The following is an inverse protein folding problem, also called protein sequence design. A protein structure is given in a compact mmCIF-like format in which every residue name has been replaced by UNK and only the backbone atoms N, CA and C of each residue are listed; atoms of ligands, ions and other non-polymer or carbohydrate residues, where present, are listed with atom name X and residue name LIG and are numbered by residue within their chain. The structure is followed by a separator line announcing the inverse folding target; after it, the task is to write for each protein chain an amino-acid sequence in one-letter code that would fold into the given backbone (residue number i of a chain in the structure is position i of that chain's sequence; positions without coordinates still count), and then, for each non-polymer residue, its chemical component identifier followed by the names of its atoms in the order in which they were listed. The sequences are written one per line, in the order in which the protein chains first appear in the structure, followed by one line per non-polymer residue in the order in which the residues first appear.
data_IF_079827649349
#
_entry.id   IF_079827649349
#
_cell.length_a   1.000
_cell.length_b   1.000
_cell.length_c   1.000
_cell.angle_alpha   90.00
_cell.angle_beta   90.00
_cell.angle_gamma   90.00
#
_symmetry.space_group_name_H-M   'P 1'
#
loop_
_entity.id
_entity.type
_entity.pdbx_description
1 polymer ?
#
# COMPACT_ATOMS: atom_id res chain seq x y z
N UNK A 1 -1.40 -14.41 0.69
CA UNK A 1 -2.80 -14.34 0.74
C UNK A 1 -2.94 -13.59 -0.89
N UNK A 2 -4.18 -13.83 -1.45
CA UNK A 2 -4.78 -13.09 -2.59
C UNK A 2 -4.87 -11.53 -2.61
N UNK A 3 -4.68 -10.90 -3.45
CA UNK A 3 -5.22 -9.35 -3.84
C UNK A 3 -6.34 -9.58 -3.25
N UNK A 4 -7.39 -9.65 -3.16
CA UNK A 4 -9.10 -9.98 -2.67
C UNK A 4 -9.07 -10.07 -1.49
N UNK A 5 -8.53 -11.04 -1.14
CA UNK A 5 -8.41 -11.30 0.72
C UNK A 5 -7.66 -9.93 1.61
N UNK A 6 -6.66 -9.22 0.64
CA UNK A 6 -6.08 -8.15 1.51
C UNK A 6 -7.06 -6.96 1.50
N UNK A 7 -8.10 -6.61 0.65
CA UNK A 7 -8.68 -5.55 -0.05
C UNK A 7 -9.44 -5.63 1.15
N UNK A 8 -10.05 -7.14 1.26
CA UNK A 8 -11.46 -7.49 2.26
C UNK A 8 -11.01 -7.26 3.86
N UNK A 9 -9.82 -7.69 4.00
CA UNK A 9 -9.04 -8.12 5.53
C UNK A 9 -8.88 -6.46 6.09
N UNK A 10 -7.81 -5.45 5.11
CA UNK A 10 -7.42 -4.53 5.41
C UNK A 10 -8.08 -3.12 5.35
N UNK A 11 -8.87 -3.57 4.18
CA UNK A 11 -10.02 -2.01 3.30
C UNK A 11 -8.78 -0.84 3.33
N UNK A 12 -8.48 -0.96 2.27
CA UNK A 12 -7.18 0.22 2.00
C UNK A 12 -8.23 1.08 1.70
N UNK A 13 -7.79 2.75 2.03
CA UNK A 13 -9.09 3.82 2.04
C UNK A 13 -8.66 4.74 0.31
N UNK A 14 -9.49 5.33 0.30
CA UNK A 14 -9.80 6.23 -0.92
C UNK A 14 -8.07 7.20 -0.42
N UNK A 15 -7.94 7.69 -1.68
CA UNK A 15 -6.82 8.50 -1.79
C UNK A 15 -7.38 9.62 -1.97
N UNK A 16 -7.78 10.56 -0.91
CA UNK A 16 -8.48 12.21 -1.09
C UNK A 16 -7.77 13.04 -1.56
N UNK A 17 -6.37 12.94 -1.57
CA UNK A 17 -5.57 14.11 -2.23
C UNK A 17 -5.84 13.65 -3.68
N UNK A 18 -5.90 12.76 -4.35
CA UNK A 18 -5.87 12.59 -5.64
C UNK A 18 -7.38 11.94 -5.95
N UNK A 19 -8.17 12.67 -7.43
CA UNK A 19 -9.08 12.86 -8.04
C UNK A 19 -9.10 11.08 -8.88
N UNK A 20 -8.20 11.02 -9.16
CA UNK A 20 -7.83 9.28 -10.49
C UNK A 20 -6.95 9.02 -9.78
N UNK A 21 -6.22 8.48 -8.71
CA UNK A 21 -5.50 7.77 -8.22
C UNK A 21 -5.44 6.18 -8.84
N UNK A 22 -4.46 5.72 -8.86
CA UNK A 22 -4.18 4.44 -9.61
C UNK A 22 -4.63 2.69 -8.57
N UNK A 23 -5.20 1.89 -9.01
CA UNK A 23 -5.73 1.31 -7.85
C UNK A 23 -7.41 1.35 -7.59
N UNK A 24 -8.04 2.14 -8.42
CA UNK A 24 -9.21 2.26 -8.22
C UNK A 24 -9.42 3.03 -6.90
N UNK A 25 -8.67 4.46 -7.16
CA UNK A 25 -8.28 5.19 -6.62
C UNK A 25 -7.60 5.14 -4.84
N UNK A 26 -6.87 4.16 -4.69
CA UNK A 26 -6.40 3.84 -3.32
C UNK A 26 -5.13 3.97 -3.30
N UNK A 27 -4.50 4.32 -4.24
CA UNK A 27 -3.16 4.29 -4.21
C UNK A 27 -3.00 5.71 -4.14
N UNK A 28 -1.57 5.96 -3.22
CA UNK A 28 -0.57 7.15 -2.57
C UNK A 28 0.44 7.15 -3.19
N UNK A 29 0.45 8.41 -3.54
CA UNK A 29 2.10 8.36 -4.52
C UNK A 29 3.62 8.83 -3.56
N UNK A 30 4.39 8.21 -4.07
CA UNK A 30 5.82 8.20 -3.53
C UNK A 30 6.62 9.62 -3.57
N UNK A 31 6.06 10.97 -3.45
CA UNK A 31 6.39 12.16 -2.84
C UNK A 31 5.78 12.90 -2.52
N UNK A 32 5.59 14.38 -2.46
CA UNK A 32 5.39 15.55 -1.99
C UNK A 32 3.82 14.98 -0.93
N UNK A 33 2.86 15.94 -0.75
CA UNK A 33 1.66 15.96 0.03
C UNK A 33 1.13 14.05 0.11
N UNK A 34 1.09 13.90 -0.84
CA UNK A 34 0.74 12.41 -0.32
C UNK A 34 2.14 11.41 0.30
N UNK A 35 3.02 11.52 -0.09
CA UNK A 35 4.48 10.39 0.72
C UNK A 35 3.96 11.48 2.34
N UNK A 36 3.58 12.79 2.71
CA UNK A 36 3.19 13.08 3.67
C UNK A 36 2.43 12.80 4.73
N UNK A 37 1.91 12.60 3.66
CA UNK A 37 0.45 11.50 4.47
C UNK A 37 0.75 10.24 4.82
N UNK A 38 1.09 9.75 4.04
CA UNK A 38 1.53 7.93 4.06
C UNK A 38 2.62 8.33 5.53
N UNK A 39 3.33 9.29 5.37
CA UNK A 39 4.94 9.16 6.77
C UNK A 39 4.13 9.69 8.68
N UNK A 40 2.78 10.38 8.08
CA UNK A 40 2.17 10.52 9.24
C UNK A 40 1.60 9.70 9.29
N UNK A 41 0.84 8.48 8.99
CA UNK A 41 0.02 7.16 9.28
C UNK A 41 0.83 6.28 9.93
N UNK A 42 0.38 5.42 10.67
CA UNK A 42 0.17 4.53 11.79
C UNK A 42 1.24 3.18 10.71
N UNK A 43 2.57 3.14 11.19
CA UNK A 43 3.17 2.04 10.46
C UNK A 43 2.78 0.95 10.41
N UNK A 44 1.36 0.35 11.29
CA UNK A 44 0.74 -1.14 10.96
C UNK A 44 -0.12 -0.87 10.03
N UNK A 45 -0.52 0.18 9.20
CA UNK A 45 -1.68 0.26 8.51
C UNK A 45 -0.83 0.76 6.99
N UNK A 46 0.47 1.52 7.19
CA UNK A 46 1.11 1.60 5.54
C UNK A 46 1.31 0.37 5.03
N UNK A 47 1.34 0.06 3.35
CA UNK A 47 1.57 -0.92 2.55
C UNK A 47 2.40 -0.05 1.27
N UNK A 48 3.16 -1.00 0.90
CA UNK A 48 4.05 -0.81 -0.26
C UNK A 48 4.24 -1.40 -1.65
N UNK A 49 3.82 -0.78 -2.60
CA UNK A 49 3.41 -1.28 -4.05
C UNK A 49 5.09 -1.37 -3.96
N UNK A 50 5.68 -2.70 -4.57
CA UNK A 50 6.72 -2.82 -5.80
C UNK A 50 6.47 -3.65 -6.73
N UNK A 51 7.46 -3.95 -7.62
CA UNK A 51 7.49 -4.35 -9.21
C UNK A 51 8.49 -5.19 -8.66
N UNK A 52 8.82 -6.76 -8.53
CA UNK A 52 9.55 -7.80 -8.32
C UNK A 52 10.10 -8.25 -9.94
N UNK A 53 10.23 -9.06 -9.94
CA UNK A 53 10.79 -9.89 -11.50
C UNK A 53 9.63 -9.87 -12.27
N UNK A 54 9.99 -9.84 -13.34
CA UNK A 54 9.28 -10.15 -14.44
C UNK A 54 7.79 -9.40 -14.79
N UNK A 55 7.72 -8.06 -14.39
CA UNK A 55 6.75 -7.21 -13.94
C UNK A 55 5.54 -7.71 -13.03
N UNK A 56 6.06 -8.32 -12.08
CA UNK A 56 5.01 -8.87 -11.54
C UNK A 56 5.09 -7.83 -10.19
N UNK A 57 3.83 -7.26 -9.68
CA UNK A 57 3.39 -6.52 -8.83
C UNK A 57 3.14 -6.80 -7.56
N UNK A 58 3.75 -6.57 -6.06
CA UNK A 58 3.43 -7.16 -4.81
C UNK A 58 2.76 -5.93 -3.78
N UNK A 59 2.08 -6.03 -3.12
CA UNK A 59 2.00 -5.12 -1.70
C UNK A 59 2.42 -5.84 -0.48
N UNK A 60 3.35 -4.99 -0.20
CA UNK A 60 4.68 -5.52 0.82
C UNK A 60 3.69 -4.51 2.25
N UNK A 61 3.40 -5.46 3.09
CA UNK A 61 3.63 -4.52 4.68
C UNK A 61 4.14 -3.68 4.70
N UNK A 62 4.11 -2.25 5.93
CA UNK A 62 5.27 -1.58 5.93
C UNK A 62 5.68 -0.54 4.87
N UNK A 63 6.46 0.40 5.50
CA UNK A 63 6.74 1.69 4.71
C UNK A 63 8.03 1.05 4.56
N UNK A 64 8.40 0.61 2.49
CA UNK A 64 9.56 0.90 1.87
C UNK A 64 10.42 2.00 0.94
N UNK A 65 11.30 2.42 1.49
CA UNK A 65 11.79 3.22 0.44
C UNK A 65 12.06 2.90 -0.79
N UNK A 66 12.74 1.59 -1.09
CA UNK A 66 13.63 0.96 -1.79
C UNK A 66 12.76 0.79 -2.79
N UNK A 67 12.69 0.89 -4.47
CA UNK A 67 12.23 -0.18 -5.21
C UNK A 67 10.27 -0.04 -5.38
N UNK A 68 9.90 1.41 -4.68
CA UNK A 68 8.63 1.43 -4.57
C UNK A 68 7.86 1.71 -5.78
N UNK A 69 6.58 1.72 -5.89
CA UNK A 69 6.05 2.24 -6.51
C UNK A 69 4.84 2.90 -6.24
N UNK A 70 4.51 2.82 -5.22
CA UNK A 70 3.87 3.68 -4.56
C UNK A 70 3.20 3.13 -2.82
N UNK A 71 2.26 3.86 -2.27
CA UNK A 71 1.56 2.98 -1.12
C UNK A 71 0.47 2.94 -0.80
N UNK A 72 -0.45 1.80 -0.06
CA UNK A 72 -1.77 2.12 0.24
C UNK A 72 -2.06 2.62 2.22
N UNK A 73 -3.13 3.08 2.57
CA UNK A 73 -3.18 3.03 3.78
C UNK A 73 -4.59 2.26 3.80
N UNK A 74 -4.05 1.27 5.04
CA UNK A 74 -5.05 0.14 5.19
C UNK A 74 -6.20 1.13 6.46
N UNK A 75 -7.27 0.67 6.25
CA UNK A 75 -8.56 1.37 7.51
C UNK A 75 -8.22 0.26 8.82
N UNK A 76 -7.74 -0.62 8.51
CA UNK A 76 -7.50 -2.03 9.98
C UNK A 76 -5.88 -2.23 9.67
N UNK A 77 -5.34 -2.60 11.45
CA UNK A 77 -3.81 -2.50 11.10
C UNK A 77 -3.33 -3.98 11.17
N UNK A 78 -2.10 -4.11 10.66
CA UNK A 78 -1.63 -5.58 10.42
C UNK A 78 -1.35 -6.00 11.52
N UNK A 79 -0.96 -7.52 12.22
CA UNK A 79 -0.53 -7.56 13.28
C UNK A 79 1.00 -6.89 13.30
N UNK A 80 1.65 -6.58 14.76
CA UNK A 80 2.83 -6.74 15.24
C UNK A 80 3.53 -8.11 14.46
N UNK A 81 4.56 -7.82 14.18
CA UNK A 81 5.87 -8.80 13.94
C UNK A 81 5.43 -9.44 12.26
N UNK A 82 4.62 -9.18 11.98
CA UNK A 82 4.61 -10.14 10.69
C UNK A 82 4.34 -9.38 9.86
N UNK A 83 5.58 -9.57 8.71
CA UNK A 83 5.93 -9.28 7.29
C UNK A 83 4.85 -10.02 6.57
N UNK A 84 4.02 -9.14 5.59
CA UNK A 84 2.87 -10.01 4.64
C UNK A 84 3.12 -9.68 3.34
N UNK A 85 3.59 -10.47 2.26
CA UNK A 85 3.65 -10.12 0.73
C UNK A 85 2.47 -10.78 0.10
N UNK A 86 1.82 -9.64 -0.31
CA UNK A 86 0.88 -9.88 -1.30
C UNK A 86 0.88 -10.24 -3.07
N UNK A 87 0.73 -11.02 -3.84
CA UNK A 87 0.75 -10.84 -5.02
C UNK A 87 -0.38 -10.36 -5.55
N UNK A 88 -0.50 -9.07 -6.83
CA UNK A 88 -1.10 -8.34 -7.24
C UNK A 88 -1.27 -9.17 -8.91
N UNK A 89 -2.43 -10.10 -8.81
CA UNK A 89 -3.21 -10.87 -9.70
C UNK A 89 -3.71 -9.80 -10.62
#
# INVERSE_FOLDING_TARGET
MAYDEWLEAYRPVTNALTKSAPFDGLMFETFGPELAHVRDTPADRVWTLVEGDDDTLYVLSGFHFVNRLGYFIAAQPRPPHVDIEVPVD
#
